data_IF_646104082459
#
_entry.id   IF_646104082459
#
_cell.length_a   1.000
_cell.length_b   1.000
_cell.length_c   1.000
_cell.angle_alpha   90.00
_cell.angle_beta   90.00
_cell.angle_gamma   90.00
#
_symmetry.space_group_name_H-M   'P 1'
#
loop_
_entity.id
_entity.type
_entity.pdbx_description
1 polymer ?
#
# COMPACT_ATOMS: atom_id res chain seq x y z
N UNK A 1 -15.95 17.34 109.24
CA UNK A 1 -17.11 18.03 109.19
C UNK A 1 -17.40 19.31 110.16
N UNK A 2 -17.80 20.33 109.97
CA UNK A 2 -17.77 21.65 110.99
C UNK A 2 -17.96 21.10 112.55
N UNK A 3 -16.54 20.86 113.23
CA UNK A 3 -16.21 20.97 114.64
C UNK A 3 -16.56 22.64 115.29
N UNK A 4 -17.31 22.08 116.27
CA UNK A 4 -17.41 23.67 117.24
C UNK A 4 -16.03 24.50 117.50
N UNK A 5 -16.10 25.91 118.03
CA UNK A 5 -14.90 26.25 117.89
C UNK A 5 -14.64 25.92 119.07
N UNK A 6 -15.27 25.60 120.39
CA UNK A 6 -14.87 24.93 122.10
C UNK A 6 -14.32 23.12 121.89
N UNK A 7 -14.98 22.66 121.00
CA UNK A 7 -14.31 21.40 120.45
C UNK A 7 -13.12 21.53 120.22
N UNK A 8 -12.75 22.45 119.58
CA UNK A 8 -11.21 22.23 118.58
C UNK A 8 -10.45 23.20 119.48
N UNK A 9 -11.07 24.23 120.30
CA UNK A 9 -9.97 24.72 121.57
C UNK A 9 -9.44 23.51 122.48
N UNK A 10 -10.22 22.79 122.90
CA UNK A 10 -9.65 21.66 124.22
C UNK A 10 -8.44 21.27 123.33
N UNK A 11 -8.25 20.45 122.20
CA UNK A 11 -7.38 19.75 122.14
C UNK A 11 -5.71 20.58 121.94
N UNK A 12 -5.63 21.89 121.83
CA UNK A 12 -4.62 22.11 122.19
C UNK A 12 -4.33 22.66 123.28
N UNK A 13 -5.51 22.90 124.42
CA UNK A 13 -5.63 23.14 126.03
C UNK A 13 -5.31 21.84 126.59
N UNK A 14 -5.12 20.70 126.45
CA UNK A 14 -4.96 19.40 127.10
C UNK A 14 -3.26 19.23 126.59
N UNK A 15 -2.92 19.65 125.35
CA UNK A 15 -1.81 19.34 125.29
C UNK A 15 -1.38 18.55 123.68
N UNK A 16 -2.38 17.43 123.95
CA UNK A 16 -2.06 16.46 122.34
C UNK A 16 -1.45 17.14 121.45
N UNK A 17 -1.45 16.15 120.86
CA UNK A 17 -1.17 16.62 118.86
C UNK A 17 -2.09 16.28 118.37
N UNK A 18 -2.59 17.32 117.38
CA UNK A 18 -4.23 17.62 116.63
C UNK A 18 -3.55 16.33 115.65
N UNK A 19 -4.63 15.03 115.30
CA UNK A 19 -4.51 14.86 113.81
C UNK A 19 -4.66 15.67 112.46
N UNK A 20 -3.58 14.79 111.36
CA UNK A 20 -4.26 15.94 110.10
C UNK A 20 -5.49 16.51 109.89
N UNK A 21 -6.35 15.54 110.07
CA UNK A 21 -8.28 16.11 109.63
C UNK A 21 -8.13 17.23 110.65
N UNK A 22 -7.79 16.91 111.54
CA UNK A 22 -8.63 17.83 112.76
C UNK A 22 -7.38 19.52 112.50
N UNK A 23 -6.29 19.48 112.07
CA UNK A 23 -5.74 20.76 111.87
C UNK A 23 -6.36 21.21 110.06
N UNK A 24 -6.50 19.92 109.42
CA UNK A 24 -7.05 21.07 107.92
C UNK A 24 -8.57 21.62 108.77
N UNK A 25 -9.06 20.53 109.43
CA UNK A 25 -10.99 21.74 109.68
C UNK A 25 -10.69 22.79 110.42
N UNK A 26 -9.52 23.17 110.96
CA UNK A 26 -9.33 24.25 111.45
C UNK A 26 -8.52 25.30 111.41
N UNK A 27 -7.89 25.08 109.72
CA UNK A 27 -7.80 25.81 108.44
C UNK A 27 -8.80 26.32 107.64
N UNK A 28 -9.19 25.27 107.37
CA UNK A 28 -10.67 25.15 106.78
C UNK A 28 -11.63 26.54 107.32
N UNK A 29 -11.90 26.57 108.79
CA UNK A 29 -12.87 27.43 109.59
C UNK A 29 -12.60 28.62 109.80
N UNK A 30 -10.86 28.52 109.73
CA UNK A 30 -10.24 30.52 110.43
C UNK A 30 -10.26 30.89 108.24
N UNK A 31 -10.09 29.97 107.76
CA UNK A 31 -9.92 30.96 106.46
C UNK A 31 -11.66 31.57 105.95
N UNK A 32 -12.53 30.35 106.00
CA UNK A 32 -14.09 31.02 105.95
C UNK A 32 -14.72 32.32 106.86
N UNK A 33 -14.33 31.92 108.08
CA UNK A 33 -14.40 33.09 108.89
C UNK A 33 -13.93 33.99 108.64
N UNK A 34 -12.63 34.53 107.80
CA UNK A 34 -11.99 35.31 107.23
C UNK A 34 -12.74 36.06 105.75
N UNK A 35 -13.09 35.22 105.21
CA UNK A 35 -13.76 35.32 103.67
C UNK A 35 -15.71 35.87 104.34
N UNK A 36 -15.98 37.04 103.78
CA UNK A 36 -17.00 37.26 103.18
C UNK A 36 -17.72 36.89 102.31
N UNK A 37 -18.86 36.33 102.56
CA UNK A 37 -20.18 35.49 101.02
C UNK A 37 -19.61 36.47 100.16
N UNK A 38 -19.76 36.43 99.08
CA UNK A 38 -19.33 36.82 97.57
C UNK A 38 -19.46 36.59 96.62
N UNK A 39 -19.43 37.54 95.62
CA UNK A 39 -20.20 37.15 94.09
C UNK A 39 -19.35 36.38 93.09
N UNK A 40 -19.74 36.59 92.19
CA UNK A 40 -18.77 35.56 90.79
C UNK A 40 -17.68 36.40 90.86
N UNK A 41 -16.43 36.01 89.98
CA UNK A 41 -15.61 36.90 89.41
C UNK A 41 -14.99 37.77 90.33
N UNK A 42 -14.49 37.25 91.73
CA UNK A 42 -13.81 38.19 92.63
C UNK A 42 -12.38 37.98 92.19
N UNK A 43 -11.14 38.53 92.56
CA UNK A 43 -9.47 38.17 92.61
C UNK A 43 -8.77 38.57 93.80
N UNK A 44 -7.90 37.16 94.40
CA UNK A 44 -7.64 37.17 94.87
C UNK A 44 -6.00 38.21 94.84
N UNK A 45 -5.75 39.38 95.33
CA UNK A 45 -4.88 40.98 95.39
C UNK A 45 -3.58 40.18 96.41
N UNK A 46 -2.96 40.11 96.76
CA UNK A 46 -1.68 39.15 97.40
C UNK A 46 -0.68 41.12 97.47
N UNK A 47 -0.74 41.52 98.89
CA UNK A 47 0.17 42.50 99.21
C UNK A 47 1.78 42.16 98.94
N UNK A 48 2.23 43.57 99.08
CA UNK A 48 3.80 43.26 99.39
C UNK A 48 3.93 42.90 100.80
N UNK A 49 3.34 43.01 102.00
CA UNK A 49 3.44 42.06 102.91
C UNK A 49 2.91 40.44 103.17
N UNK A 50 2.48 39.97 101.70
CA UNK A 50 2.03 38.87 101.74
C UNK A 50 0.81 38.58 102.33
N UNK A 51 -0.28 39.78 102.95
CA UNK A 51 -1.97 39.97 103.10
C UNK A 51 -2.84 39.71 102.25
N UNK A 52 -3.65 38.11 102.15
CA UNK A 52 -4.61 38.63 101.06
C UNK A 52 -5.81 39.27 101.16
N UNK A 53 -6.10 39.99 100.06
CA UNK A 53 -7.36 40.57 100.02
C UNK A 53 -8.17 40.25 98.99
N UNK A 54 -9.33 40.84 98.72
CA UNK A 54 -10.61 40.34 98.01
C UNK A 54 -11.07 41.94 97.10
N UNK A 55 -10.32 41.80 95.74
CA UNK A 55 -11.03 43.08 95.20
C UNK A 55 -11.93 42.10 93.92
N UNK A 56 -12.44 43.14 93.06
CA UNK A 56 -13.66 43.49 92.11
C UNK A 56 -12.46 42.89 90.47
N UNK A 57 -13.19 42.17 89.72
CA UNK A 57 -13.05 42.03 88.46
C UNK A 57 -12.06 43.08 87.51
N UNK A 58 -10.88 42.83 87.02
CA UNK A 58 -10.51 44.10 86.40
C UNK A 58 -10.83 44.00 84.66
N UNK A 59 -11.45 44.91 84.46
CA UNK A 59 -11.69 45.11 83.25
C UNK A 59 -10.40 45.55 82.28
N UNK A 60 -9.86 44.53 81.26
CA UNK A 60 -8.64 45.15 80.57
C UNK A 60 -9.85 45.75 79.11
N UNK A 61 -8.99 46.52 78.68
CA UNK A 61 -9.86 47.43 77.87
C UNK A 61 -9.68 46.19 76.56
N UNK A 62 -10.76 46.49 75.65
CA UNK A 62 -10.58 45.26 74.88
C UNK A 62 -10.11 46.26 73.31
N UNK A 63 -9.42 45.59 72.27
CA UNK A 63 -9.30 46.38 71.10
C UNK A 63 -9.43 45.09 70.50
N UNK A 64 -10.39 46.01 68.80
CA UNK A 64 -10.47 45.05 68.19
C UNK A 64 -11.01 45.63 66.20
N UNK A 65 -10.82 45.14 65.54
CA UNK A 65 -10.47 45.84 64.36
C UNK A 65 -12.22 46.16 63.60
N UNK A 66 -12.47 47.08 62.91
CA UNK A 66 -13.52 47.16 62.44
C UNK A 66 -13.38 46.29 60.90
N UNK A 67 -14.42 45.41 60.56
CA UNK A 67 -15.16 45.15 58.91
C UNK A 67 -14.24 46.09 58.18
N UNK A 68 -13.91 46.23 57.17
CA UNK A 68 -13.54 47.02 56.23
C UNK A 68 -14.97 46.94 55.22
N UNK A 69 -15.46 48.16 55.54
CA UNK A 69 -16.62 48.81 54.68
C UNK A 69 -16.65 49.15 53.67
N UNK A 70 -16.95 49.51 52.38
CA UNK A 70 -16.97 50.33 51.67
C UNK A 70 -16.26 51.30 51.09
N UNK A 71 -15.59 52.18 51.85
CA UNK A 71 -14.24 52.77 51.68
C UNK A 71 -12.73 52.50 51.94
N UNK A 72 -12.68 51.00 52.15
CA UNK A 72 -11.23 50.28 52.46
C UNK A 72 -10.34 51.18 53.42
N UNK A 73 -10.76 51.21 54.58
CA UNK A 73 -10.52 51.92 55.72
C UNK A 73 -10.78 50.58 56.43
N UNK A 74 -9.99 50.47 57.66
CA UNK A 74 -9.75 49.49 58.75
C UNK A 74 -9.83 51.36 60.29
N UNK A 75 -10.61 50.64 61.23
CA UNK A 75 -10.38 50.94 62.31
C UNK A 75 -10.18 50.24 62.99
N UNK A 76 -9.21 50.94 64.64
CA UNK A 76 -8.76 50.20 65.85
C UNK A 76 -9.99 50.73 66.69
N UNK A 77 -10.96 49.91 67.24
CA UNK A 77 -11.68 50.12 67.94
C UNK A 77 -11.28 49.48 69.37
N UNK A 78 -11.62 50.68 70.73
CA UNK A 78 -11.75 50.29 71.96
C UNK A 78 -13.19 50.40 71.99
N UNK A 79 -13.30 49.43 72.51
CA UNK A 79 -14.84 49.07 73.26
C UNK A 79 -15.90 49.94 72.45
N UNK A 80 -15.90 49.87 71.08
CA UNK A 80 -16.45 49.23 70.11
C UNK A 80 -16.54 51.25 69.88
N UNK A 81 -15.67 51.89 69.89
CA UNK A 81 -15.70 53.32 69.72
C UNK A 81 -14.37 53.39 68.79
N UNK A 82 -14.31 54.06 67.30
CA UNK A 82 -13.03 54.44 66.60
C UNK A 82 -12.03 55.39 67.69
N UNK A 83 -11.26 54.78 67.61
CA UNK A 83 -9.30 55.37 68.39
C UNK A 83 -8.58 55.36 67.23
N UNK A 84 -8.53 54.83 66.14
CA UNK A 84 -7.64 55.35 64.96
C UNK A 84 -8.00 54.27 63.77
N UNK A 85 -7.70 55.22 62.73
CA UNK A 85 -8.21 54.64 61.33
C UNK A 85 -6.81 54.89 60.58
N UNK A 86 -7.06 53.45 59.44
CA UNK A 86 -5.71 53.26 58.30
C UNK A 86 -6.75 53.57 57.24
N UNK A 87 -6.28 54.12 55.91
CA UNK A 87 -7.01 53.66 54.67
C UNK A 87 -5.97 52.96 53.91
N UNK A 88 -6.60 52.07 53.24
CA UNK A 88 -6.02 50.91 52.63
C UNK A 88 -6.00 50.99 50.90
N UNK A 89 -6.55 52.41 50.29
CA UNK A 89 -6.54 52.83 49.42
C UNK A 89 -4.74 53.27 48.76
N UNK A 90 -4.11 53.29 48.70
CA UNK A 90 -2.93 53.41 48.87
C UNK A 90 -1.74 52.06 48.42
N UNK A 91 -2.43 51.00 48.98
CA UNK A 91 -1.82 49.86 48.92
C UNK A 91 -2.95 48.71 47.57
N UNK A 92 -4.21 49.28 47.32
CA UNK A 92 -4.70 48.81 46.43
C UNK A 92 -4.23 48.74 44.98
N UNK A 93 -3.54 47.90 44.30
CA UNK A 93 -3.36 47.79 42.75
C UNK A 93 -4.49 47.94 42.02
N UNK A 94 -5.03 49.21 42.72
CA UNK A 94 -6.05 49.46 41.04
C UNK A 94 -6.02 50.83 40.68
N UNK A 95 -5.81 51.45 40.12
CA UNK A 95 -4.64 52.74 39.69
C UNK A 95 -3.84 52.98 38.38
N UNK A 96 -3.20 51.67 38.32
CA UNK A 96 -1.79 51.49 37.61
C UNK A 96 -2.25 51.18 36.33
N UNK A 97 -3.31 50.07 36.08
CA UNK A 97 -3.28 49.15 34.90
C UNK A 97 -4.67 49.37 34.38
N UNK A 98 -5.12 50.07 33.45
CA UNK A 98 -6.46 50.05 32.69
C UNK A 98 -7.08 48.71 32.54
N UNK A 99 -7.78 47.97 32.78
CA UNK A 99 -8.58 46.86 33.01
C UNK A 99 -9.15 46.35 31.21
N UNK A 100 -9.26 45.21 30.53
CA UNK A 100 -9.44 45.03 29.22
C UNK A 100 -10.93 44.85 29.46
N UNK A 101 -11.86 45.67 28.39
CA UNK A 101 -12.55 45.89 27.84
C UNK A 101 -13.79 45.04 27.05
N UNK A 102 -13.06 44.52 25.57
CA UNK A 102 -12.86 44.05 24.32
C UNK A 102 -11.62 43.49 23.82
N UNK A 103 -11.56 42.88 22.83
CA UNK A 103 -10.66 42.02 22.14
C UNK A 103 -10.90 41.57 20.65
N UNK A 104 -10.60 41.99 19.62
CA UNK A 104 -11.01 41.42 18.15
C UNK A 104 -9.54 40.83 17.65
N UNK A 105 -9.99 39.48 16.71
CA UNK A 105 -9.02 39.22 16.33
C UNK A 105 -8.92 39.55 14.35
N UNK A 106 -8.20 39.61 13.61
CA UNK A 106 -8.16 40.20 12.38
C UNK A 106 -8.12 38.75 11.55
N UNK A 107 -8.16 39.27 10.27
CA UNK A 107 -7.71 38.49 9.09
C UNK A 107 -6.29 37.75 9.16
N UNK A 108 -5.71 38.32 9.53
CA UNK A 108 -3.67 38.41 9.88
C UNK A 108 -3.65 37.36 11.01
N UNK A 109 -4.44 37.28 11.76
CA UNK A 109 -4.03 36.62 13.47
C UNK A 109 -3.95 37.79 14.29
N UNK A 110 -3.46 39.08 13.98
CA UNK A 110 -3.49 39.80 15.25
C UNK A 110 -4.47 40.28 15.87
N UNK A 111 -4.69 39.98 17.11
CA UNK A 111 -5.08 39.99 18.21
C UNK A 111 -5.27 41.52 18.69
N UNK A 112 -6.67 42.71 18.57
CA UNK A 112 -6.24 44.13 19.38
C UNK A 112 -7.50 43.89 20.20
N UNK A 113 -6.73 44.11 21.78
CA UNK A 113 -7.29 44.23 22.70
C UNK A 113 -7.57 45.80 22.76
N UNK A 114 -8.38 46.23 23.61
CA UNK A 114 -9.45 48.04 24.06
C UNK A 114 -9.31 47.41 25.53
N UNK A 115 -8.61 48.52 26.50
CA UNK A 115 -8.67 48.87 27.82
C UNK A 115 -9.76 49.44 28.15
N UNK A 116 -10.33 49.89 29.44
CA UNK A 116 -11.24 50.91 29.52
C UNK A 116 -10.79 52.59 29.83
N UNK A 117 -9.55 52.48 29.61
CA UNK A 117 -9.18 54.09 28.79
C UNK A 117 -9.07 54.55 27.24
N UNK A 118 -9.55 53.10 26.71
CA UNK A 118 -9.44 53.39 25.80
C UNK A 118 -8.07 52.82 24.73
N UNK A 119 -6.85 52.70 25.57
CA UNK A 119 -5.71 52.02 25.33
C UNK A 119 -6.00 50.90 24.44
N UNK A 120 -5.14 50.88 23.67
CA UNK A 120 -4.89 49.35 23.19
C UNK A 120 -3.53 48.68 23.08
N UNK A 121 -3.71 47.29 23.28
CA UNK A 121 -2.52 46.31 22.78
C UNK A 121 -2.66 45.39 21.72
N UNK A 122 -1.75 45.13 21.00
CA UNK A 122 -1.83 44.07 20.05
C UNK A 122 -1.06 42.87 20.47
N UNK A 123 -1.53 41.55 20.59
CA UNK A 123 -0.76 40.29 20.55
C UNK A 123 -1.07 39.13 18.96
N UNK A 124 0.18 39.11 18.33
CA UNK A 124 0.12 38.37 17.37
C UNK A 124 -0.15 36.90 17.33
N UNK A 125 -1.24 36.03 17.13
CA UNK A 125 -1.62 35.07 17.15
C UNK A 125 -1.35 34.02 15.57
N UNK A 126 -0.80 35.01 14.53
CA UNK A 126 -1.06 34.34 13.00
C UNK A 126 -0.23 32.82 13.34
N UNK A 127 0.83 32.37 14.35
CA UNK A 127 1.34 31.08 14.77
C UNK A 127 -0.41 29.50 15.17
N UNK A 128 -1.53 30.49 15.19
CA UNK A 128 -2.37 29.11 15.81
C UNK A 128 -3.28 29.13 14.33
N UNK A 129 -2.79 30.20 13.34
CA UNK A 129 -3.95 30.06 11.84
C UNK A 129 -4.03 28.64 11.44
N UNK A 130 -3.09 28.39 10.92
CA UNK A 130 -2.35 27.30 10.11
C UNK A 130 -1.49 26.16 10.79
N UNK A 131 -2.56 25.15 11.59
CA UNK A 131 -2.85 23.63 11.86
C UNK A 131 -3.09 23.04 11.52
N UNK A 132 -4.13 23.40 10.10
CA UNK A 132 -4.34 22.15 9.01
C UNK A 132 -3.36 21.83 8.24
N UNK A 133 -3.05 20.59 8.06
CA UNK A 133 -2.02 20.13 7.14
C UNK A 133 -2.05 20.59 5.93
N UNK A 134 -1.93 21.14 5.15
CA UNK A 134 -1.47 22.02 3.85
C UNK A 134 -1.06 20.85 2.66
N UNK A 135 -2.26 19.98 2.25
CA UNK A 135 -1.93 19.18 1.18
C UNK A 135 -1.65 19.70 -0.12
N UNK A 136 -0.12 19.76 -0.13
CA UNK A 136 0.44 20.26 -1.42
C UNK A 136 0.36 18.92 -2.50
N UNK A 137 -0.50 19.35 -3.45
CA UNK A 137 -0.54 18.84 -4.67
C UNK A 137 0.67 18.39 -5.60
N UNK A 138 1.36 17.46 -5.78
CA UNK A 138 2.65 17.09 -6.52
C UNK A 138 2.15 17.12 -8.11
N UNK A 139 2.78 17.06 -9.27
CA UNK A 139 2.69 18.02 -10.49
C UNK A 139 1.08 16.90 -11.14
N UNK A 140 1.14 15.79 -10.46
CA UNK A 140 0.18 15.22 -11.36
C UNK A 140 -1.65 15.18 -10.52
N UNK A 141 -1.46 15.78 -9.80
CA UNK A 141 -2.72 16.35 -8.80
C UNK A 141 -2.48 17.50 -8.77
N UNK A 142 -4.33 18.00 -9.05
CA UNK A 142 -4.81 19.46 -8.88
C UNK A 142 -6.03 18.91 -7.48
N UNK A 143 -5.79 19.64 -6.31
CA UNK A 143 -6.55 20.09 -5.30
C UNK A 143 -7.03 21.42 -5.10
N UNK A 144 -8.81 21.40 -5.60
CA UNK A 144 -9.73 22.15 -5.40
C UNK A 144 -9.63 22.80 -4.40
N UNK A 145 -9.10 23.76 -3.80
CA UNK A 145 -8.86 24.63 -2.36
C UNK A 145 -10.22 25.06 -2.28
N UNK A 146 -11.23 25.39 -3.00
CA UNK A 146 -12.39 26.26 -3.29
C UNK A 146 -13.36 26.39 -1.67
N UNK A 147 -13.41 25.45 -1.81
CA UNK A 147 -13.70 24.39 -0.48
C UNK A 147 -13.25 23.77 0.37
N UNK A 148 -12.61 24.03 1.43
CA UNK A 148 -11.19 23.44 2.42
C UNK A 148 -11.79 22.25 2.96
N UNK A 149 -13.62 22.27 3.70
CA UNK A 149 -14.19 21.35 3.95
C UNK A 149 -14.35 19.78 3.29
N UNK A 150 -14.29 20.16 1.67
CA UNK A 150 -14.65 19.44 0.70
C UNK A 150 -13.97 19.18 -0.31
N UNK A 151 -12.47 18.85 -0.49
CA UNK A 151 -11.53 19.53 -1.35
C UNK A 151 -11.77 18.28 -2.48
N UNK A 152 -11.92 18.58 -3.57
CA UNK A 152 -12.15 18.01 -4.77
C UNK A 152 -10.64 17.56 -5.33
N UNK A 153 -10.12 16.53 -5.29
CA UNK A 153 -9.04 15.91 -5.87
C UNK A 153 -8.97 15.34 -7.19
N UNK A 154 -8.38 16.10 -8.08
CA UNK A 154 -8.52 15.79 -9.58
C UNK A 154 -6.98 15.08 -9.75
N UNK A 155 -6.89 13.80 -10.49
CA UNK A 155 -5.71 13.47 -10.99
C UNK A 155 -5.61 13.77 -12.41
N UNK A 156 -4.29 14.59 -13.16
CA UNK A 156 -4.28 15.42 -14.13
C UNK A 156 -4.02 14.27 -15.05
N UNK A 157 -3.69 12.61 -14.80
CA UNK A 157 -3.51 11.89 -15.87
C UNK A 157 -4.27 10.96 -15.10
N UNK A 158 -5.28 11.06 -14.66
CA UNK A 158 -6.71 9.84 -13.88
C UNK A 158 -7.36 9.47 -14.98
N UNK A 159 -7.75 10.69 -16.14
CA UNK A 159 -8.46 10.18 -16.75
C UNK A 159 -8.07 9.98 -18.22
N UNK A 160 -8.16 8.61 -17.81
CA UNK A 160 -7.98 7.50 -18.95
C UNK A 160 -7.36 8.08 -20.56
N UNK A 161 -5.84 8.21 -20.29
CA UNK A 161 -5.10 8.38 -21.71
C UNK A 161 -5.16 6.85 -21.71
N UNK A 162 -6.12 6.70 -22.51
CA UNK A 162 -5.85 5.04 -22.87
C UNK A 162 -5.09 5.21 -24.17
N UNK A 163 -3.85 4.64 -24.13
CA UNK A 163 -2.92 4.71 -25.09
C UNK A 163 -3.30 3.14 -26.06
N UNK A 164 -3.94 3.80 -27.34
CA UNK A 164 -4.54 3.00 -28.38
C UNK A 164 -3.40 2.77 -29.13
N UNK A 165 -3.14 1.43 -29.02
CA UNK A 165 -2.14 0.58 -29.89
C UNK A 165 -3.20 -0.03 -30.99
N UNK A 166 -2.21 0.58 -32.48
CA UNK A 166 -2.05 -0.42 -33.58
C UNK A 166 -1.09 -1.02 -34.32
N UNK A 167 -2.01 -1.89 -35.06
CA UNK A 167 -0.74 -2.34 -35.39
C UNK A 167 -0.71 -2.00 -37.42
N UNK A 168 0.43 -1.70 -38.19
CA UNK A 168 0.48 -1.99 -39.51
C UNK A 168 1.25 -3.49 -40.05
N UNK A 169 0.63 -3.98 -40.94
CA UNK A 169 1.48 -5.14 -40.85
C UNK A 169 2.45 -5.19 -42.52
N UNK A 170 1.94 -3.89 -42.96
CA UNK A 170 3.35 -3.80 -43.82
C UNK A 170 4.54 -3.30 -43.81
N UNK A 171 4.63 -2.00 -42.54
CA UNK A 171 5.52 -1.95 -41.75
C UNK A 171 6.36 -2.47 -41.07
N UNK A 172 5.31 -3.58 -39.80
CA UNK A 172 5.56 -3.97 -39.06
C UNK A 172 5.43 -3.21 -37.81
N UNK A 173 5.00 -1.57 -37.86
CA UNK A 173 4.64 -1.05 -36.64
C UNK A 173 3.52 -1.08 -35.68
N UNK A 174 4.21 -1.30 -34.32
CA UNK A 174 2.72 -0.59 -33.78
C UNK A 174 2.82 0.60 -33.47
N UNK A 175 1.62 1.34 -33.53
CA UNK A 175 1.70 2.77 -33.61
C UNK A 175 1.02 2.91 -32.23
N UNK A 176 1.53 3.97 -31.44
CA UNK A 176 1.19 4.37 -30.20
C UNK A 176 0.29 5.70 -30.54
N UNK A 177 -1.54 6.01 -29.90
CA UNK A 177 -1.52 7.31 -29.76
C UNK A 177 -1.35 7.85 -29.04
N UNK A 178 -0.62 7.62 -27.71
CA UNK A 178 0.21 8.85 -26.89
C UNK A 178 1.57 8.51 -26.93
N UNK A 179 2.58 8.10 -27.68
CA UNK A 179 4.26 8.10 -27.35
C UNK A 179 4.28 7.57 -28.88
N UNK A 180 5.26 7.19 -28.85
CA UNK A 180 6.26 7.13 -29.86
C UNK A 180 5.83 5.22 -30.56
N UNK A 181 6.44 5.04 -31.81
CA UNK A 181 5.70 3.88 -32.57
C UNK A 181 7.04 3.22 -31.82
N UNK A 182 6.81 1.64 -32.19
CA UNK A 182 8.05 0.70 -32.17
C UNK A 182 7.77 -0.08 -33.52
N UNK A 183 8.72 -0.43 -34.40
CA UNK A 183 8.89 -1.38 -35.30
C UNK A 183 9.42 -2.78 -34.99
N UNK A 184 8.48 -3.87 -34.95
CA UNK A 184 9.01 -4.97 -34.64
C UNK A 184 10.07 -5.85 -35.41
N UNK A 185 11.34 -6.04 -35.42
CA UNK A 185 11.85 -6.77 -36.26
C UNK A 185 11.46 -8.10 -36.77
N UNK A 186 11.69 -8.20 -37.63
CA UNK A 186 11.71 -9.78 -38.43
C UNK A 186 12.54 -10.79 -37.57
N UNK A 187 11.70 -11.78 -36.83
CA UNK A 187 12.61 -13.21 -36.72
C UNK A 187 13.99 -13.73 -37.27
N UNK A 188 15.24 -13.39 -37.10
CA UNK A 188 16.39 -14.35 -37.55
C UNK A 188 17.24 -15.16 -35.68
N UNK A 189 18.23 -15.78 -36.04
CA UNK A 189 19.06 -16.58 -34.89
C UNK A 189 19.95 -15.33 -34.28
N UNK A 190 19.72 -13.88 -33.87
CA UNK A 190 19.62 -12.58 -32.80
C UNK A 190 18.61 -12.13 -32.29
N UNK A 191 17.96 -11.74 -33.48
CA UNK A 191 16.28 -10.80 -33.39
C UNK A 191 15.45 -11.54 -32.94
N UNK A 192 14.80 -11.39 -31.67
CA UNK A 192 13.31 -12.22 -31.23
C UNK A 192 12.25 -10.64 -32.47
N UNK A 193 11.79 -11.50 -33.04
CA UNK A 193 10.40 -10.63 -33.42
C UNK A 193 9.60 -11.71 -34.37
N UNK A 194 9.11 -10.85 -35.85
CA UNK A 194 7.80 -11.54 -36.69
C UNK A 194 8.10 -12.19 -37.57
N UNK A 195 7.08 -13.42 -37.61
CA UNK A 195 7.88 -14.21 -38.75
C UNK A 195 8.16 -13.89 -39.87
N UNK A 196 8.73 -14.09 -40.88
CA UNK A 196 9.09 -13.74 -42.51
C UNK A 196 7.48 -14.04 -42.69
N UNK A 197 7.39 -12.80 -43.85
CA UNK A 197 6.03 -13.03 -45.16
C UNK A 197 6.13 -14.77 -45.70
N UNK A 198 5.46 -15.43 -45.40
CA UNK A 198 5.24 -16.64 -46.20
C UNK A 198 5.77 -17.89 -45.31
N UNK A 199 6.31 -17.77 -44.36
CA UNK A 199 6.80 -18.12 -42.70
C UNK A 199 6.05 -19.82 -43.07
N UNK A 200 4.89 -20.05 -43.05
CA UNK A 200 3.70 -20.51 -42.69
C UNK A 200 3.28 -20.78 -44.26
N UNK A 201 2.67 -21.77 -45.24
CA UNK A 201 1.34 -21.85 -46.30
C UNK A 201 1.12 -23.58 -46.52
N UNK A 202 0.00 -23.79 -47.07
CA UNK A 202 -0.22 -24.76 -47.55
C UNK A 202 -1.18 -24.41 -48.60
N UNK A 203 -1.26 -26.18 -49.47
CA UNK A 203 -2.04 -25.56 -50.89
C UNK A 203 -2.33 -26.92 -51.41
N UNK A 204 -2.90 -26.82 -52.90
CA UNK A 204 -2.15 -28.14 -53.59
C UNK A 204 -1.27 -28.10 -54.73
N UNK A 205 -1.21 -29.64 -55.31
CA UNK A 205 -0.23 -29.18 -56.36
C UNK A 205 -0.65 -30.25 -57.30
N UNK A 206 -0.35 -30.65 -58.48
CA UNK A 206 -0.47 -31.28 -59.40
C UNK A 206 0.68 -32.45 -59.48
N UNK A 207 0.66 -33.51 -59.36
CA UNK A 207 1.86 -34.54 -59.08
C UNK A 207 1.76 -35.05 -61.02
N UNK A 208 3.01 -35.08 -60.98
CA UNK A 208 3.75 -36.05 -62.87
C UNK A 208 4.13 -37.00 -62.71
N UNK A 209 3.66 -38.09 -63.76
CA UNK A 209 4.61 -39.31 -63.82
C UNK A 209 4.99 -38.92 -64.73
N UNK A 210 6.79 -39.27 -65.02
CA UNK A 210 7.77 -39.31 -66.30
C UNK A 210 8.49 -40.49 -66.20
N UNK A 211 8.50 -40.87 -67.15
CA UNK A 211 9.30 -42.27 -68.05
C UNK A 211 10.85 -41.44 -68.41
N UNK A 212 12.18 -41.55 -67.30
CA UNK A 212 12.93 -41.01 -67.73
C UNK A 212 13.72 -41.73 -68.93
N UNK A 213 13.29 -42.68 -70.02
CA UNK A 213 14.08 -43.48 -71.07
C UNK A 213 12.53 -42.69 -72.44
N UNK A 214 11.93 -41.93 -71.75
CA UNK A 214 10.80 -41.54 -72.84
C UNK A 214 9.98 -42.54 -73.42
N UNK A 215 10.60 -43.57 -73.44
CA UNK A 215 9.57 -44.79 -73.99
C UNK A 215 8.28 -45.08 -73.83
N UNK A 216 7.94 -44.71 -73.25
CA UNK A 216 6.41 -44.49 -71.90
C UNK A 216 5.75 -43.23 -71.63
N UNK A 217 4.41 -43.30 -72.01
CA UNK A 217 3.79 -42.04 -71.21
C UNK A 217 2.62 -42.42 -70.29
N UNK A 218 2.23 -41.57 -68.86
CA UNK A 218 1.23 -42.02 -67.94
C UNK A 218 0.13 -41.34 -68.06
N UNK A 219 -0.72 -41.85 -68.40
CA UNK A 219 -2.23 -41.10 -68.21
C UNK A 219 -2.68 -41.41 -66.84
N UNK A 220 -3.14 -40.24 -65.59
CA UNK A 220 -3.61 -40.70 -64.24
C UNK A 220 -4.23 -39.93 -64.24
N UNK A 221 -5.19 -39.73 -62.92
CA UNK A 221 -5.65 -38.70 -62.11
C UNK A 221 -4.81 -38.66 -60.74
N UNK A 222 -4.05 -37.30 -60.49
CA UNK A 222 -3.52 -37.27 -59.22
C UNK A 222 -3.39 -35.69 -58.69
N UNK A 223 -3.52 -36.28 -57.64
CA UNK A 223 -3.90 -34.52 -56.58
C UNK A 223 -2.93 -34.49 -55.18
N UNK A 224 -2.20 -33.47 -55.40
CA UNK A 224 -1.46 -33.30 -53.93
C UNK A 224 -2.05 -32.16 -53.05
N UNK A 225 -1.12 -32.50 -51.68
CA UNK A 225 -1.72 -31.34 -51.17
C UNK A 225 -0.14 -31.12 -49.97
N UNK A 226 0.15 -30.08 -49.43
CA UNK A 226 0.98 -29.45 -49.09
C UNK A 226 1.21 -28.64 -47.44
N UNK A 227 1.84 -28.66 -47.01
CA UNK A 227 2.09 -27.55 -46.08
C UNK A 227 3.52 -27.56 -45.68
N UNK A 228 3.98 -25.71 -46.29
CA UNK A 228 5.55 -25.98 -45.73
C UNK A 228 5.58 -24.74 -44.82
N UNK A 229 6.58 -24.80 -43.51
CA UNK A 229 7.02 -24.29 -42.51
C UNK A 229 8.55 -23.92 -42.03
N UNK A 230 8.76 -22.93 -42.76
CA UNK A 230 10.34 -22.16 -43.09
C UNK A 230 10.53 -22.97 -44.51
N UNK A 231 11.94 -23.84 -44.75
CA UNK A 231 12.15 -24.35 -45.41
C UNK A 231 11.84 -25.97 -45.45
N UNK A 232 11.39 -26.06 -44.77
CA UNK A 232 10.49 -27.80 -44.77
C UNK A 232 9.24 -28.01 -44.92
N UNK A 233 9.08 -28.46 -46.07
CA UNK A 233 7.90 -28.60 -47.08
C UNK A 233 7.03 -30.42 -46.49
N UNK A 234 5.91 -30.56 -45.77
CA UNK A 234 5.68 -31.85 -45.70
C UNK A 234 4.35 -32.30 -46.76
N UNK A 235 4.53 -33.18 -47.72
CA UNK A 235 3.26 -33.55 -48.66
C UNK A 235 2.38 -35.06 -48.25
N UNK A 236 1.24 -34.35 -48.89
CA UNK A 236 0.91 -35.91 -49.26
C UNK A 236 0.22 -35.80 -50.29
N UNK A 237 0.16 -36.80 -51.59
CA UNK A 237 -0.79 -37.22 -52.56
C UNK A 237 -1.18 -38.67 -53.10
N UNK A 238 -2.33 -38.75 -54.17
CA UNK A 238 -2.56 -40.39 -54.37
C UNK A 238 -2.87 -39.43 -56.09
N UNK A 239 -2.22 -40.33 -56.82
CA UNK A 239 -2.24 -40.71 -57.95
C UNK A 239 -3.08 -42.40 -58.50
N UNK A 240 -4.50 -41.76 -59.07
CA UNK A 240 -5.23 -43.06 -59.03
C UNK A 240 -5.28 -43.01 -60.78
N UNK A 241 -6.07 -44.75 -61.27
CA UNK A 241 -6.20 -45.23 -62.34
C UNK A 241 -5.11 -44.85 -63.49
N UNK A 242 -3.86 -44.79 -63.09
CA UNK A 242 -2.25 -45.08 -64.18
C UNK A 242 -2.18 -46.02 -65.09
N UNK A 243 -2.42 -45.56 -66.24
CA UNK A 243 -2.28 -46.57 -67.27
C UNK A 243 -0.73 -45.70 -68.34
N UNK A 244 -0.46 -47.09 -68.33
CA UNK A 244 1.19 -46.84 -69.24
C UNK A 244 0.59 -47.13 -70.63
N UNK A 245 1.29 -45.84 -71.87
CA UNK A 245 0.94 -46.22 -73.23
C UNK A 245 2.90 -45.93 -73.42
N UNK A 246 2.84 -46.86 -74.65
CA UNK A 246 4.13 -47.21 -75.12
C UNK A 246 4.68 -48.36 -73.82
N UNK A 247 6.15 -48.50 -74.20
CA UNK A 247 7.07 -49.12 -73.37
C UNK A 247 8.22 -48.52 -73.31
N UNK A 248 8.23 -48.39 -71.56
CA UNK A 248 8.74 -47.75 -70.72
C UNK A 248 10.29 -48.38 -70.51
N UNK A 249 11.25 -47.31 -70.79
CA UNK A 249 12.96 -47.50 -71.46
C UNK A 249 13.62 -47.11 -70.42
N UNK A 250 13.71 -46.23 -69.35
CA UNK A 250 13.96 -45.54 -68.49
C UNK A 250 13.35 -45.72 -66.42
N UNK A 251 13.95 -44.67 -66.01
CA UNK A 251 13.48 -44.49 -64.00
C UNK A 251 12.43 -43.90 -63.85
N UNK A 252 11.45 -44.44 -63.19
CA UNK A 252 10.05 -43.45 -63.13
C UNK A 252 10.59 -42.79 -61.93
N UNK A 253 10.19 -41.02 -62.69
CA UNK A 253 10.41 -40.09 -62.11
C UNK A 253 8.98 -39.59 -61.40
N UNK A 254 8.71 -39.26 -60.36
CA UNK A 254 7.66 -38.57 -59.80
C UNK A 254 8.20 -36.91 -59.41
N UNK A 255 6.92 -35.95 -60.05
CA UNK A 255 7.50 -34.66 -59.81
C UNK A 255 5.84 -33.90 -59.64
N UNK A 256 6.47 -32.71 -59.97
CA UNK A 256 5.12 -31.50 -59.71
C UNK A 256 5.25 -31.24 -58.48
N UNK A 257 6.22 -31.09 -57.80
CA UNK A 257 6.05 -30.61 -55.96
C UNK A 257 6.14 -29.34 -56.32
N UNK A 258 5.49 -28.33 -55.95
CA UNK A 258 4.83 -26.87 -55.08
C UNK A 258 6.33 -26.11 -54.81
N UNK A 259 7.27 -26.11 -54.71
CA UNK A 259 8.88 -25.77 -54.01
C UNK A 259 10.14 -26.48 -54.68
N UNK A 260 10.76 -25.89 -55.17
CA UNK A 260 12.16 -26.42 -55.95
C UNK A 260 12.80 -27.58 -53.99
N UNK A 261 13.20 -28.32 -54.98
CA UNK A 261 14.17 -29.14 -53.59
C UNK A 261 15.86 -28.89 -53.78
N UNK A 262 15.98 -28.51 -52.40
CA UNK A 262 16.70 -27.80 -51.72
C UNK A 262 17.81 -29.40 -51.59
N UNK A 263 19.13 -28.89 -52.16
CA UNK A 263 20.24 -30.40 -51.83
C UNK A 263 19.91 -31.20 -52.61
N UNK A 264 19.71 -31.10 -53.93
CA UNK A 264 19.76 -31.93 -54.85
C UNK A 264 20.65 -34.06 -54.78
N UNK A 265 21.42 -33.74 -53.51
CA UNK A 265 22.30 -34.68 -53.43
C UNK A 265 22.58 -35.34 -52.41
N UNK A 266 21.48 -35.13 -50.91
CA UNK A 266 21.21 -35.98 -50.34
C UNK A 266 20.23 -36.63 -50.19
N UNK A 267 21.26 -38.09 -50.39
CA UNK A 267 19.99 -39.37 -50.51
C UNK A 267 19.30 -39.29 -49.24
N UNK A 268 19.82 -39.02 -47.73
CA UNK A 268 19.35 -39.11 -46.45
C UNK A 268 17.79 -38.81 -46.81
N UNK A 269 17.32 -37.24 -47.31
CA UNK A 269 15.98 -37.08 -47.14
C UNK A 269 14.72 -37.75 -47.68
N UNK A 270 15.18 -38.95 -48.11
CA UNK A 270 14.00 -39.50 -48.19
C UNK A 270 12.60 -39.24 -47.80
N UNK A 271 12.04 -39.17 -49.18
CA UNK A 271 10.22 -39.20 -48.47
C UNK A 271 10.08 -40.78 -47.74
N UNK A 272 8.80 -40.79 -47.41
CA UNK A 272 8.03 -41.88 -46.74
C UNK A 272 7.36 -42.59 -47.07
N UNK A 273 6.93 -43.65 -47.78
CA UNK A 273 6.15 -44.88 -48.32
C UNK A 273 5.16 -44.31 -49.57
N UNK A 274 5.69 -45.11 -50.79
CA UNK A 274 4.94 -45.27 -51.82
C UNK A 274 4.31 -46.68 -51.87
N UNK A 275 2.89 -46.26 -51.56
CA UNK A 275 2.38 -47.80 -52.14
C UNK A 275 2.23 -47.49 -53.83
N UNK A 276 2.28 -48.52 -54.14
CA UNK A 276 2.10 -48.61 -55.85
C UNK A 276 1.59 -49.86 -56.21
N UNK A 277 0.69 -50.06 -56.90
CA UNK A 277 -0.22 -51.39 -57.28
C UNK A 277 -0.25 -51.32 -58.48
N UNK A 278 -0.52 -52.59 -59.33
CA UNK A 278 -1.43 -52.50 -60.35
C UNK A 278 -0.18 -52.80 -61.60
N UNK A 279 -0.78 -53.11 -62.70
CA UNK A 279 0.58 -53.23 -63.92
C UNK A 279 1.38 -54.74 -63.49
N UNK A 280 3.13 -54.07 -63.87
CA UNK A 280 4.02 -55.17 -62.86
C UNK A 280 4.61 -54.22 -61.72
N UNK A 281 3.55 -53.43 -61.13
CA UNK A 281 3.94 -53.12 -60.06
C UNK A 281 3.12 -53.67 -58.38
N UNK A 282 3.57 -54.06 -57.51
CA UNK A 282 3.54 -54.21 -56.11
C UNK A 282 4.48 -54.06 -55.31
N UNK A 283 3.94 -52.83 -54.64
CA UNK A 283 5.10 -53.15 -53.49
C UNK A 283 4.41 -52.02 -52.60
N UNK A 284 4.83 -52.46 -51.26
CA UNK A 284 4.13 -51.47 -50.03
C UNK A 284 4.61 -50.76 -49.65
N UNK A 285 6.29 -50.49 -49.65
CA UNK A 285 7.60 -49.22 -49.04
C UNK A 285 8.26 -49.54 -50.38
N UNK A 286 8.61 -48.24 -51.42
CA UNK A 286 9.55 -47.93 -51.80
C UNK A 286 10.26 -46.32 -51.19
N UNK A 287 11.24 -46.08 -51.96
CA UNK A 287 11.90 -45.02 -51.74
C UNK A 287 11.98 -43.58 -52.27
N UNK A 288 12.32 -42.47 -52.27
CA UNK A 288 12.85 -41.17 -53.58
C UNK A 288 14.16 -41.00 -53.00
N UNK A 289 14.73 -40.61 -53.99
CA UNK A 289 15.54 -39.50 -54.10
C UNK A 289 15.69 -38.35 -54.86
N UNK A 290 16.13 -37.12 -54.58
CA UNK A 290 15.72 -35.90 -55.26
C UNK A 290 17.07 -36.36 -56.46
N UNK A 291 15.85 -35.63 -57.49
CA UNK A 291 16.72 -35.69 -59.21
C UNK A 291 16.61 -34.58 -60.03
N UNK A 292 15.55 -33.47 -59.05
CA UNK A 292 15.80 -32.12 -60.07
C UNK A 292 15.05 -31.45 -59.38
N UNK A 293 15.40 -30.18 -59.49
CA UNK A 293 14.70 -28.86 -58.84
C UNK A 293 13.09 -28.98 -58.53
N UNK A 294 12.02 -29.94 -58.97
CA UNK A 294 10.98 -30.46 -58.33
C UNK A 294 10.47 -31.34 -58.64
N UNK A 295 11.32 -32.49 -58.76
CA UNK A 295 11.69 -34.43 -59.04
C UNK A 295 12.13 -35.16 -58.39
N UNK A 296 11.64 -35.87 -58.05
CA UNK A 296 12.17 -37.61 -57.49
C UNK A 296 12.68 -38.63 -58.36
N UNK A 297 13.51 -39.20 -58.24
CA UNK A 297 13.36 -40.58 -58.74
C UNK A 297 12.94 -41.93 -57.95
N UNK A 298 12.18 -42.61 -58.22
CA UNK A 298 11.86 -43.62 -57.49
C UNK A 298 12.86 -44.66 -57.53
N UNK A 299 12.73 -45.53 -56.13
CA UNK A 299 13.66 -46.36 -55.92
C UNK A 299 13.16 -47.98 -55.11
N UNK A 300 13.62 -48.99 -55.56
CA UNK A 300 13.36 -49.95 -55.20
C UNK A 300 13.79 -50.88 -54.23
N UNK A 301 13.66 -50.99 -52.96
CA UNK A 301 13.96 -51.47 -52.05
C UNK A 301 13.97 -53.41 -52.47
N UNK A 302 15.35 -53.69 -52.73
CA UNK A 302 14.82 -55.37 -52.94
C UNK A 302 15.04 -56.08 -51.78
N UNK A 303 13.98 -56.37 -51.37
CA UNK A 303 13.28 -57.40 -49.84
C UNK A 303 13.96 -58.63 -49.57
N UNK A 304 15.81 -58.57 -49.02
CA UNK A 304 16.40 -59.79 -48.56
C UNK A 304 17.71 -59.35 -48.11
N UNK A 305 18.27 -58.33 -48.76
CA UNK A 305 19.51 -58.80 -48.15
C UNK A 305 20.42 -57.32 -47.84
N UNK A 306 20.59 -57.34 -46.49
CA UNK A 306 21.28 -55.95 -45.45
C UNK A 306 22.52 -55.98 -46.68
N UNK A 307 23.14 -54.49 -47.33
CA UNK A 307 23.96 -54.23 -48.01
C UNK A 307 23.96 -54.50 -49.64
N UNK A 308 22.67 -54.40 -49.91
CA UNK A 308 22.20 -54.43 -51.64
C UNK A 308 22.54 -52.88 -52.00
N UNK A 309 22.86 -52.69 -53.04
CA UNK A 309 22.80 -51.05 -53.70
C UNK A 309 21.22 -50.93 -54.01
N UNK A 310 20.66 -49.32 -53.41
CA UNK A 310 19.52 -49.11 -53.65
C UNK A 310 19.22 -49.16 -55.12
N UNK A 311 18.20 -49.44 -55.95
CA UNK A 311 18.39 -49.83 -57.38
C UNK A 311 17.24 -49.12 -57.84
N UNK A 312 17.54 -47.56 -58.73
CA UNK A 312 16.25 -47.00 -59.11
C UNK A 312 15.17 -47.97 -60.02
N UNK A 313 14.09 -47.00 -59.59
CA UNK A 313 13.19 -48.81 -60.38
C UNK A 313 12.73 -47.80 -61.78
N UNK A 314 13.13 -49.11 -62.56
CA UNK A 314 13.09 -48.53 -64.39
C UNK A 314 12.08 -49.83 -64.81
N UNK A 315 11.67 -49.37 -66.17
CA UNK A 315 10.77 -49.98 -66.99
C UNK A 315 9.41 -50.51 -66.17
N UNK A 316 8.90 -49.43 -65.33
CA UNK A 316 7.86 -49.48 -64.80
C UNK A 316 6.19 -49.17 -65.74
N UNK A 317 5.35 -50.44 -65.93
CA UNK A 317 4.32 -50.22 -66.40
C UNK A 317 3.05 -50.41 -65.56
N UNK A 318 1.74 -49.81 -65.37
CA UNK A 318 0.91 -50.12 -64.84
C UNK A 318 -0.16 -50.17 -65.87
N UNK A 319 -1.25 -51.02 -65.03
CA UNK A 319 -2.49 -51.22 -65.64
C UNK A 319 -3.45 -51.16 -64.24
N UNK A 320 -4.40 -50.22 -64.79
CA UNK A 320 -5.61 -49.34 -63.82
C UNK A 320 -4.65 -48.66 -62.32
N UNK A 321 -3.10 -48.45 -62.03
CA UNK A 321 -2.19 -48.53 -60.92
C UNK A 321 -2.83 -47.45 -59.99
N UNK A 322 -2.26 -47.45 -58.67
CA UNK A 322 -2.20 -46.64 -58.08
C UNK A 322 -1.29 -46.44 -57.51
N UNK A 323 -0.88 -44.65 -56.72
CA UNK A 323 0.46 -44.45 -56.01
C UNK A 323 0.24 -43.74 -55.30
N UNK A 324 0.28 -43.54 -54.03
CA UNK A 324 0.09 -42.88 -52.79
C UNK A 324 1.22 -42.92 -52.23
N UNK A 325 2.09 -41.36 -52.02
CA UNK A 325 3.17 -41.09 -51.69
C UNK A 325 2.60 -39.91 -50.44
N UNK A 326 3.93 -39.84 -49.33
CA UNK A 326 3.70 -38.68 -48.65
C UNK A 326 5.20 -38.49 -48.04
N UNK A 327 5.57 -37.10 -47.47
CA UNK A 327 6.89 -37.34 -46.78
C UNK A 327 7.31 -35.24 -46.55
N UNK A 328 8.42 -35.53 -46.42
CA UNK A 328 9.52 -33.97 -45.85
C UNK A 328 10.30 -33.71 -47.13
N UNK A 329 10.79 -32.70 -47.79
CA UNK A 329 11.38 -32.18 -48.06
C UNK A 329 12.09 -30.69 -47.83
N UNK A 330 13.13 -30.41 -48.15
CA UNK A 330 13.57 -28.82 -47.99
C UNK A 330 13.72 -28.25 -49.03
N UNK A 331 13.23 -27.17 -49.32
CA UNK A 331 13.22 -26.19 -50.06
C UNK A 331 14.32 -24.99 -50.04
N UNK A 332 14.87 -23.98 -50.52
CA UNK A 332 15.25 -22.71 -50.80
C UNK A 332 14.79 -21.77 -50.31
N UNK A 333 13.81 -21.30 -50.19
CA UNK A 333 12.49 -20.56 -50.26
C UNK A 333 12.99 -19.40 -49.16
N UNK A 334 13.51 -19.85 -47.98
CA UNK A 334 14.50 -18.75 -47.05
C UNK A 334 16.01 -19.25 -46.87
N UNK A 335 16.70 -19.88 -47.96
CA UNK A 335 18.16 -19.86 -47.83
C UNK A 335 19.19 -18.36 -47.94
N UNK A 336 19.69 -18.05 -46.76
CA UNK A 336 20.47 -16.52 -46.70
C UNK A 336 21.77 -17.37 -47.82
#
# INVERSE_FOLDING_TARGET
>A
MKQNKETLKQFFETGDKPTQEQYSDLIDSYIDAKQPEGEANRRFVIDETGEVSVASEQQVPGYTLSPISGTNTVDLLKDGVSVSQIDLTPYLDNINLARLVSGTVDANGLATFTREDNSTFTVDLSNLKDTAPQYQAGSNITIDTTNPLQPIINATTGSGVVTDLSYDAATRTVASSTGTDAVLPLADATNAGLQKANFYEEGIFTPTLVDLGGGATYAFNGQGVYSRVGNSVTFSYSINNVTTTGTPTGELIIGGFPFNIFNIFDVEKSTNIIISTGGNVNYDLLYTSPFSSNQFRVLKHDNGTVGNPVNYYSSVSFTDGSIKVSGTYQTNVYSS
#
